data_IF_543190336822
#
_entry.id   IF_543190336822
#
_cell.length_a   1.000
_cell.length_b   1.000
_cell.length_c   1.000
_cell.angle_alpha   90.00
_cell.angle_beta   90.00
_cell.angle_gamma   90.00
#
_symmetry.space_group_name_H-M   'P 1'
#
loop_
_entity.id
_entity.type
_entity.pdbx_description
1 polymer ?
#
# COMPACT_ATOMS: atom_id res chain seq x y z
N UNK A 1 -0.46 7.28 7.19
CA UNK A 1 -1.71 7.21 7.65
C UNK A 1 -2.19 7.36 9.31
N UNK A 2 -2.81 8.54 8.97
CA UNK A 2 -3.55 8.92 10.23
C UNK A 2 -4.92 8.35 10.18
N UNK A 3 -4.67 6.79 10.30
CA UNK A 3 -6.06 6.20 10.54
C UNK A 3 -7.00 7.00 12.13
N UNK A 4 -8.29 6.80 11.91
CA UNK A 4 -9.24 7.07 12.71
C UNK A 4 -9.21 6.36 14.21
N UNK A 5 -8.88 6.17 15.20
CA UNK A 5 -8.47 5.46 16.37
C UNK A 5 -9.36 3.91 16.16
N UNK A 6 -11.13 4.41 16.05
CA UNK A 6 -11.23 2.65 15.37
C UNK A 6 -11.35 1.98 14.52
N UNK A 7 -10.18 2.33 13.50
CA UNK A 7 -9.36 1.75 12.55
C UNK A 7 -7.71 1.39 13.02
N UNK A 8 -7.83 1.44 14.20
CA UNK A 8 -6.28 0.96 14.45
C UNK A 8 -5.57 -0.69 14.82
N UNK A 9 -6.98 -1.12 15.14
CA UNK A 9 -6.46 -2.62 14.86
C UNK A 9 -6.40 -3.01 13.16
N UNK A 10 -7.01 -2.17 12.41
CA UNK A 10 -6.61 -2.54 10.95
C UNK A 10 -4.57 -2.34 10.33
N UNK A 11 -4.23 -1.48 11.71
CA UNK A 11 -2.70 -1.19 11.43
C UNK A 11 -1.84 -2.12 12.10
N UNK A 12 -1.19 -3.03 10.78
CA UNK A 12 -0.49 -4.05 11.31
C UNK A 12 0.94 -3.55 11.35
N UNK A 13 0.90 -2.78 12.38
CA UNK A 13 2.52 -2.23 12.80
C UNK A 13 2.75 -2.33 13.93
N UNK A 14 3.93 -2.47 14.41
CA UNK A 14 4.12 -2.42 15.72
C UNK A 14 4.14 -1.26 16.33
N UNK A 15 3.87 -1.13 17.77
CA UNK A 15 2.92 0.24 18.69
C UNK A 15 3.70 1.81 18.12
N UNK A 16 4.98 1.34 17.79
CA UNK A 16 6.56 2.37 18.05
C UNK A 16 6.92 3.48 16.53
N UNK A 17 6.09 2.45 15.61
CA UNK A 17 7.11 3.14 14.20
C UNK A 17 6.54 4.50 13.92
N UNK A 18 6.59 5.60 13.29
CA UNK A 18 6.41 6.49 12.68
C UNK A 18 5.55 6.24 11.40
N UNK A 19 4.17 6.49 11.37
CA UNK A 19 3.20 6.62 10.11
C UNK A 19 3.30 6.91 9.13
N UNK A 20 4.53 7.22 8.26
CA UNK A 20 4.76 6.36 7.04
C UNK A 20 3.21 6.43 6.55
N UNK A 21 2.81 6.85 5.58
CA UNK A 21 2.08 6.55 3.99
C UNK A 21 1.82 5.21 3.71
N UNK A 22 2.43 3.92 3.85
CA UNK A 22 2.70 2.54 3.56
C UNK A 22 1.01 2.26 3.53
N UNK A 23 1.56 0.70 2.45
CA UNK A 23 0.16 0.59 1.98
C UNK A 23 0.93 -1.12 1.56
N UNK A 24 0.23 -2.05 2.75
CA UNK A 24 0.75 -3.42 2.76
C UNK A 24 -0.39 -4.10 1.91
N UNK A 25 -0.16 -4.81 0.49
CA UNK A 25 -0.94 -5.44 -0.63
C UNK A 25 -0.31 -6.82 0.21
N UNK A 26 -1.44 -7.75 0.17
CA UNK A 26 -1.78 -9.13 0.68
C UNK A 26 -2.10 -9.48 -0.56
N UNK A 27 -1.63 -10.71 -1.62
CA UNK A 27 -2.04 -11.53 -2.53
C UNK A 27 -1.74 -13.04 -2.74
N UNK A 28 -3.20 -13.84 -2.73
CA UNK A 28 -2.74 -15.23 -2.97
C UNK A 28 -2.42 -15.34 -4.62
N UNK A 29 -2.09 -16.44 -4.75
CA UNK A 29 -1.44 -16.59 -6.30
C UNK A 29 -2.61 -17.24 -6.71
N UNK A 30 -3.00 -18.17 -6.23
CA UNK A 30 -4.53 -18.59 -6.84
C UNK A 30 -5.45 -18.30 -6.65
N UNK A 31 -5.75 -16.91 -6.42
CA UNK A 31 -6.78 -16.09 -6.01
C UNK A 31 -7.17 -15.27 -7.57
N UNK A 32 -7.85 -15.04 -8.16
CA UNK A 32 -8.50 -14.36 -9.40
C UNK A 32 -8.91 -13.04 -9.06
N UNK A 33 -9.30 -12.65 -8.46
CA UNK A 33 -9.49 -11.09 -7.05
C UNK A 33 -8.13 -10.80 -7.30
N UNK A 34 -6.96 -11.42 -6.06
CA UNK A 34 -6.06 -10.77 -6.15
C UNK A 34 -5.23 -10.55 -7.19
N UNK A 35 -5.51 -11.35 -8.22
CA UNK A 35 -4.85 -11.44 -9.62
C UNK A 35 -5.16 -10.04 -10.18
N UNK A 36 -6.46 -9.37 -10.31
CA UNK A 36 -6.99 -8.31 -10.78
C UNK A 36 -6.48 -6.88 -9.88
N UNK A 37 -6.28 -7.05 -8.66
CA UNK A 37 -5.67 -6.09 -7.43
C UNK A 37 -4.28 -5.83 -7.85
N UNK A 38 -3.49 -7.03 -8.45
CA UNK A 38 -1.90 -6.60 -8.46
C UNK A 38 -1.64 -6.17 -10.05
N UNK A 39 -2.52 -6.67 -11.09
CA UNK A 39 -2.59 -5.65 -12.36
C UNK A 39 -2.73 -4.05 -12.24
N UNK A 40 -4.00 -4.03 -11.44
CA UNK A 40 -4.15 -2.37 -11.02
C UNK A 40 -3.07 -1.91 -10.70
N UNK A 41 -2.63 -2.28 -9.45
CA UNK A 41 -1.28 -1.50 -8.72
C UNK A 41 -0.60 -1.40 -9.49
N UNK A 42 0.32 -2.14 -10.29
CA UNK A 42 1.17 -2.07 -11.26
C UNK A 42 1.07 -1.10 -12.57
N UNK A 43 0.04 -0.96 -12.91
CA UNK A 43 -0.87 -0.77 -14.25
C UNK A 43 -1.08 0.62 -13.89
N UNK A 44 -1.88 0.84 -12.67
CA UNK A 44 -2.43 2.31 -12.91
C UNK A 44 -1.63 2.85 -11.55
N UNK A 45 -2.02 2.43 -10.36
CA UNK A 45 -1.33 2.95 -9.25
C UNK A 45 0.38 3.59 -9.69
N UNK A 46 1.37 2.40 -9.64
CA UNK A 46 2.56 3.16 -9.58
C UNK A 46 2.83 4.32 -10.68
N UNK A 47 2.65 4.15 -11.48
CA UNK A 47 2.29 5.18 -13.01
C UNK A 47 1.98 6.26 -12.54
N UNK A 48 0.83 6.67 -11.76
CA UNK A 48 0.04 8.04 -10.97
C UNK A 48 0.83 8.34 -9.75
N UNK A 49 1.22 7.89 -9.13
CA UNK A 49 2.42 7.89 -8.12
C UNK A 49 3.52 8.65 -8.48
N UNK A 50 3.97 7.90 -9.05
CA UNK A 50 5.31 8.67 -10.08
C UNK A 50 5.31 9.80 -10.30
N UNK A 51 4.13 10.30 -10.81
CA UNK A 51 4.04 11.06 -11.99
C UNK A 51 3.80 12.68 -11.00
N UNK A 52 2.30 12.10 -9.88
CA UNK A 52 2.36 13.26 -9.05
C UNK A 52 3.43 13.32 -7.85
N UNK A 53 3.82 12.29 -7.58
CA UNK A 53 4.90 12.54 -6.49
C UNK A 53 6.57 12.22 -6.92
N UNK A 54 7.36 12.49 -6.88
CA UNK A 54 8.99 12.27 -7.69
C UNK A 54 9.47 10.99 -6.23
N UNK A 55 9.18 9.79 -6.67
CA UNK A 55 9.45 8.92 -6.33
C UNK A 55 10.90 8.94 -6.06
N UNK A 56 11.63 9.26 -5.02
CA UNK A 56 12.98 8.94 -4.33
C UNK A 56 13.38 7.28 -3.70
N UNK A 57 13.20 6.40 -5.31
CA UNK A 57 13.68 5.44 -4.80
C UNK A 57 15.20 5.11 -4.06
N UNK A 58 15.39 5.22 -2.69
CA UNK A 58 16.45 4.57 -1.86
C UNK A 58 16.77 3.40 -1.90
N UNK A 59 17.49 3.22 -2.93
CA UNK A 59 18.68 1.67 -2.72
C UNK A 59 19.25 1.61 -1.90
#
# INVERSE_FOLDING_TARGET
MALAPRFAGQKFSVASAPTLNTIELYLDYVCPYSAKMFKTVYTSVLPLIRENHGIRARH
#
